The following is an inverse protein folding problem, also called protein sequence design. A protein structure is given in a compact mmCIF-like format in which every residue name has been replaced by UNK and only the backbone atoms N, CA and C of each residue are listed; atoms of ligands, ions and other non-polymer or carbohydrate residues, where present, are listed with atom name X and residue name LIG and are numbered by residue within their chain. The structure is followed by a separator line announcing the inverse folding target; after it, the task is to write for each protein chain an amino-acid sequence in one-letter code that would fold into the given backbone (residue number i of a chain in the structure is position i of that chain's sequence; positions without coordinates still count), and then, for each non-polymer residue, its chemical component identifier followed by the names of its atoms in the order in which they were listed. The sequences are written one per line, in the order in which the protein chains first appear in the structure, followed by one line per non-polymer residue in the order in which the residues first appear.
data_IF_534478123791
#
_entry.id   IF_534478123791
#
_cell.length_a   1.000
_cell.length_b   1.000
_cell.length_c   1.000
_cell.angle_alpha   90.00
_cell.angle_beta   90.00
_cell.angle_gamma   90.00
#
_symmetry.space_group_name_H-M   'P 1'
#
loop_
_entity.id
_entity.type
_entity.pdbx_description
1 polymer ?
#
# COMPACT_ATOMS: atom_id res chain seq x y z
N UNK A 1 -2.54 -22.76 1.08
CA UNK A 1 -3.01 -22.32 2.41
C UNK A 1 -3.57 -21.29 2.47
N UNK A 2 -4.83 -21.73 3.61
CA UNK A 2 -5.62 -19.80 3.97
C UNK A 2 -4.99 -18.86 4.63
N UNK A 3 -4.39 -18.14 4.65
CA UNK A 3 -3.70 -16.75 4.92
C UNK A 3 -4.39 -16.71 6.99
N UNK A 4 -3.86 -16.68 7.70
CA UNK A 4 -4.65 -16.68 8.97
C UNK A 4 -4.87 -15.29 9.35
N UNK A 5 -4.51 -14.16 9.09
CA UNK A 5 -4.93 -12.68 8.91
C UNK A 5 -5.30 -12.02 7.45
N UNK A 6 -6.04 -10.95 7.45
CA UNK A 6 -6.43 -10.03 6.29
C UNK A 6 -5.33 -8.99 6.77
N UNK A 7 -4.55 -8.15 5.36
CA UNK A 7 -4.48 -6.75 5.77
C UNK A 7 -5.39 -5.81 6.44
N UNK A 8 -6.61 -5.70 6.28
CA UNK A 8 -7.28 -5.05 7.11
C UNK A 8 -7.61 -5.22 8.83
N UNK A 9 -6.65 -6.74 9.16
CA UNK A 9 -6.84 -6.98 10.37
C UNK A 9 -5.53 -5.39 11.57
N UNK A 10 -6.04 -6.03 12.65
CA UNK A 10 -5.00 -5.19 13.14
C UNK A 10 -3.16 -5.08 13.02
N UNK A 11 -2.95 -6.86 12.86
CA UNK A 11 -1.58 -7.04 12.89
C UNK A 11 -0.85 -6.91 11.29
N UNK A 12 -2.23 -6.44 9.92
CA UNK A 12 -2.06 -6.78 8.97
C UNK A 12 -1.99 -4.92 8.74
N UNK A 13 -2.41 -4.05 9.44
CA UNK A 13 -2.27 -2.64 9.46
C UNK A 13 -1.27 -2.15 10.17
N UNK A 14 -0.59 -2.78 11.40
CA UNK A 14 0.27 -2.57 11.68
C UNK A 14 1.59 -2.89 10.77
N UNK A 15 1.78 -3.87 10.41
CA UNK A 15 2.78 -4.19 9.11
C UNK A 15 2.84 -3.40 8.37
N UNK A 16 1.96 -2.72 7.66
CA UNK A 16 1.71 -1.87 6.27
C UNK A 16 2.53 -0.20 7.07
N UNK A 17 2.41 -0.28 8.35
CA UNK A 17 3.00 1.14 9.21
C UNK A 17 4.38 0.94 9.25
N UNK A 18 4.99 -0.23 9.89
CA UNK A 18 6.12 -0.50 9.62
C UNK A 18 6.77 -0.80 8.87
N UNK A 19 6.40 -1.54 7.57
CA UNK A 19 6.83 -1.30 6.00
C UNK A 19 6.88 0.04 5.68
N UNK A 20 5.89 1.15 5.73
CA UNK A 20 5.86 2.46 5.12
C UNK A 20 7.33 3.30 6.04
N UNK A 21 7.21 2.72 7.16
CA UNK A 21 8.31 3.77 7.99
C UNK A 21 9.83 3.33 7.65
N UNK A 22 10.17 2.14 7.31
CA UNK A 22 11.19 1.12 6.45
C UNK A 22 11.42 1.92 5.57
N UNK A 23 10.45 1.44 4.44
CA UNK A 23 10.41 2.27 2.98
C UNK A 23 10.83 3.38 2.42
N UNK A 24 10.05 4.30 3.60
CA UNK A 24 9.88 5.57 2.77
C UNK A 24 10.14 6.83 4.37
N UNK A 25 11.22 6.11 4.57
CA UNK A 25 11.56 6.88 5.86
C UNK A 25 11.78 8.72 6.18
N UNK A 26 11.49 9.19 4.97
CA UNK A 26 11.16 10.83 4.74
C UNK A 26 9.67 11.08 5.39
N UNK A 27 8.85 9.85 5.20
CA UNK A 27 7.44 10.71 5.51
C UNK A 27 7.20 9.96 7.56
N UNK A 28 8.05 11.01 8.40
CA UNK A 28 7.90 10.91 9.49
C UNK A 28 6.64 10.96 10.22
N UNK A 29 5.48 11.28 9.78
CA UNK A 29 4.16 11.29 10.93
C UNK A 29 3.87 9.65 9.85
N UNK A 30 4.12 9.20 8.94
CA UNK A 30 3.59 7.98 8.30
C UNK A 30 2.61 8.26 7.62
N UNK A 31 1.54 7.22 7.47
CA UNK A 31 0.12 7.31 6.93
C UNK A 31 -1.20 8.31 7.15
N UNK A 32 -1.56 9.11 6.82
CA UNK A 32 -3.11 9.58 7.22
C UNK A 32 -3.67 8.61 7.63
N UNK A 33 -4.92 8.75 8.70
CA UNK A 33 -5.28 7.23 8.98
C UNK A 33 -6.37 7.18 8.10
N UNK A 34 -6.99 7.74 7.09
CA UNK A 34 -7.82 7.77 6.18
C UNK A 34 -7.03 7.03 5.18
N UNK A 35 -5.58 7.08 4.57
CA UNK A 35 -4.82 6.48 3.73
C UNK A 35 -4.40 5.16 3.88
N UNK A 36 -4.11 5.05 5.31
CA UNK A 36 -3.95 3.25 5.85
C UNK A 36 -5.35 2.66 5.98
N UNK A 37 -6.47 3.00 6.16
CA UNK A 37 -7.69 2.47 6.30
C UNK A 37 -8.05 1.99 4.17
N UNK A 38 -7.53 2.71 3.58
CA UNK A 38 -7.82 2.07 2.29
C UNK A 38 -6.86 1.35 1.61
N UNK A 39 -5.82 1.41 1.70
CA UNK A 39 -4.19 1.08 1.39
C UNK A 39 -4.50 -0.81 1.93
N UNK A 40 -4.98 -0.94 3.15
CA UNK A 40 -5.21 -2.10 3.82
C UNK A 40 -6.48 -2.87 2.85
N UNK A 41 -7.37 -2.29 2.73
CA UNK A 41 -8.56 -2.87 1.56
C UNK A 41 -7.86 -2.80 0.41
N UNK A 42 -7.02 -1.90 -0.47
CA UNK A 42 -6.63 -2.90 -1.33
C UNK A 42 -5.89 -4.28 -1.84
N UNK A 43 -5.08 -3.97 -0.22
CA UNK A 43 -4.00 -4.76 -0.57
C UNK A 43 -5.10 -6.21 0.11
N UNK A 44 -6.03 -5.85 0.77
CA UNK A 44 -6.98 -7.37 0.89
C UNK A 44 -7.63 -7.51 -0.47
N UNK A 45 -7.55 -6.40 -1.61
CA UNK A 45 -8.27 -7.18 -2.65
C UNK A 45 -9.53 -6.41 -3.39
N UNK A 46 -9.97 -5.70 -2.39
CA UNK A 46 -10.89 -4.51 -2.51
C UNK A 46 -10.92 -3.15 -3.58
N UNK A 47 -12.32 -3.60 -4.37
CA UNK A 47 -11.94 -2.45 -5.36
C UNK A 47 -12.71 -0.76 -4.41
N UNK A 48 -11.84 0.17 -4.78
CA UNK A 48 -11.85 1.39 -4.24
C UNK A 48 -12.26 2.54 -5.34
N UNK A 49 -12.89 3.25 -4.69
CA UNK A 49 -13.27 4.65 -5.61
C UNK A 49 -13.16 5.55 -4.63
N UNK A 50 -12.36 5.94 -4.11
CA UNK A 50 -11.56 7.66 -3.77
C UNK A 50 -11.53 8.88 -4.27
N UNK A 51 -12.38 9.87 -3.94
CA UNK A 51 -12.41 11.30 -4.15
C UNK A 51 -12.13 12.28 -2.89
N UNK A 52 -10.70 12.73 -3.23
CA UNK A 52 -10.12 13.50 -2.41
C UNK A 52 -9.80 14.47 -3.33
N UNK A 53 -9.53 15.52 -1.95
CA UNK A 53 -9.15 16.88 -2.62
C UNK A 53 -7.47 17.01 -3.35
N UNK A 54 -6.81 17.59 -4.63
CA UNK A 54 -5.89 17.76 -4.72
C UNK A 54 -4.89 18.13 -3.50
N UNK A 55 -3.96 17.64 -3.34
CA UNK A 55 -2.92 18.12 -2.27
C UNK A 55 -3.04 16.71 -1.03
N UNK A 56 -4.54 16.29 -1.00
CA UNK A 56 -5.08 15.39 0.39
C UNK A 56 -4.23 13.92 0.33
N UNK A 57 -2.95 13.58 -0.50
CA UNK A 57 -2.39 12.48 -0.58
C UNK A 57 -2.96 11.43 -1.05
N UNK A 58 -3.65 11.37 -2.21
CA UNK A 58 -4.34 9.85 -2.66
C UNK A 58 -3.22 9.38 -3.46
N UNK A 59 -2.21 9.65 -3.78
CA UNK A 59 -1.12 8.70 -4.23
C UNK A 59 -0.76 7.85 -3.51
N UNK A 60 -0.88 8.04 -2.65
CA UNK A 60 -0.34 6.89 -1.65
C UNK A 60 -1.04 5.70 -1.38
N UNK A 61 -2.19 5.76 -1.79
CA UNK A 61 -3.51 5.16 -1.77
C UNK A 61 -3.19 3.98 -3.12
N UNK A 62 -2.56 4.16 -4.15
CA UNK A 62 -2.15 3.23 -5.35
C UNK A 62 -0.86 2.74 -4.96
N UNK A 63 0.41 3.54 -4.63
CA UNK A 63 1.37 3.30 -4.49
C UNK A 63 1.92 3.10 -3.47
N UNK A 64 1.31 2.67 -2.20
CA UNK A 64 1.52 2.03 -0.80
C UNK A 64 1.74 0.73 -1.42
N UNK A 65 0.47 0.29 -1.59
CA UNK A 65 -0.09 -1.61 -1.93
C UNK A 65 1.23 -2.00 -2.83
N UNK A 66 1.94 -1.38 -3.98
CA UNK A 66 3.18 -2.00 -4.02
C UNK A 66 4.74 -2.09 -3.73
N UNK A 67 4.34 -0.69 -2.85
CA UNK A 67 6.11 -0.72 -1.62
C UNK A 67 5.84 -2.12 -0.66
N UNK A 68 4.65 -2.39 -0.40
CA UNK A 68 4.24 -3.54 0.68
C UNK A 68 4.30 -4.42 0.21
N UNK A 69 3.80 -5.22 -1.03
CA UNK A 69 3.87 -6.50 -1.66
C UNK A 69 5.07 -6.70 -2.32
N UNK A 70 6.05 -5.66 -2.36
CA UNK A 70 7.22 -6.14 -3.18
C UNK A 70 8.30 -5.82 -1.54
N UNK A 71 8.47 -5.41 -0.55
CA UNK A 71 9.01 -5.40 0.64
C UNK A 71 8.65 -6.79 1.06
N UNK A 72 7.32 -7.26 1.73
CA UNK A 72 6.99 -8.78 1.63
C UNK A 72 8.08 -9.78 0.59
N UNK A 73 7.78 -9.62 -0.55
CA UNK A 73 8.26 -10.45 -1.87
C UNK A 73 9.40 -10.37 -1.29
N UNK A 74 10.20 -9.76 -1.03
CA UNK A 74 12.04 -9.39 -0.48
C UNK A 74 12.44 -10.13 0.74
N UNK A 75 11.29 -9.99 1.79
CA UNK A 75 11.54 -10.75 2.65
C UNK A 75 10.46 -11.60 3.55
N UNK A 76 9.52 -12.74 2.53
CA UNK A 76 8.54 -13.34 3.00
C UNK A 76 8.35 -13.90 4.57
N UNK A 77 9.82 -14.11 5.37
CA UNK A 77 9.66 -15.11 6.30
C UNK A 77 9.73 -13.70 8.03
N UNK A 78 9.47 -12.14 7.16
CA UNK A 78 8.86 -11.43 8.29
C UNK A 78 7.63 -11.38 8.18
N UNK A 79 6.60 -11.68 7.45
CA UNK A 79 5.48 -11.87 7.18
C UNK A 79 4.62 -13.21 7.09
N UNK A 80 4.43 -14.34 7.75
CA UNK A 80 4.85 -15.45 7.25
C UNK A 80 3.15 -15.63 7.64
N UNK A 81 2.15 -14.80 8.33
CA UNK A 81 0.89 -15.32 8.15
C UNK A 81 -0.22 -14.10 7.80
N UNK A 82 0.17 -13.45 6.78
CA UNK A 82 -0.33 -12.21 5.65
C UNK A 82 -0.10 -13.00 4.10
N UNK A 83 -1.07 -12.56 3.52
CA UNK A 83 -1.11 -12.81 2.21
C UNK A 83 0.09 -12.03 1.52
N UNK A 84 0.83 -13.03 0.70
CA UNK A 84 1.74 -12.47 -0.19
C UNK A 84 1.52 -12.55 -1.59
N UNK A 85 2.55 -11.69 -2.24
CA UNK A 85 2.01 -11.90 -3.87
C UNK A 85 3.83 -12.12 -3.98
N UNK A 86 4.64 -13.10 -4.89
CA UNK A 86 5.88 -13.36 -5.45
C UNK A 86 6.29 -12.41 -6.38
N UNK A 87 5.33 -12.21 -7.46
CA UNK A 87 6.01 -11.40 -8.33
C UNK A 87 4.71 -9.61 -8.06
N UNK A 88 4.78 -8.89 -7.56
CA UNK A 88 3.90 -7.71 -7.33
C UNK A 88 4.11 -6.56 -8.02
N UNK A 89 3.57 -6.11 -9.20
CA UNK A 89 3.09 -5.46 -10.39
C UNK A 89 2.10 -4.27 -9.97
N UNK A 90 2.17 -3.32 -10.40
CA UNK A 90 0.86 -2.40 -10.30
C UNK A 90 1.34 -1.37 -11.43
N UNK A 91 -0.23 -1.14 -11.76
CA UNK A 91 -0.37 -0.33 -12.95
C UNK A 91 -1.28 0.82 -12.89
N UNK A 92 -0.87 1.86 -13.26
CA UNK A 92 -1.06 3.24 -13.28
C UNK A 92 -1.70 3.90 -13.80
N UNK A 93 -3.06 4.05 -14.43
CA UNK A 93 -3.24 4.60 -15.64
C UNK A 93 -3.73 6.16 -15.32
N UNK A 94 -3.38 6.85 -16.23
CA UNK A 94 -3.50 8.31 -16.39
C UNK A 94 -3.87 8.78 -17.44
N UNK A 95 -4.80 9.86 -17.29
CA UNK A 95 -5.17 10.52 -18.80
C UNK A 95 -4.43 11.48 -19.89
N UNK A 96 -3.37 11.62 -18.90
CA UNK A 96 -2.08 12.92 -19.90
C UNK A 96 -1.16 12.13 -19.73
N UNK A 97 -0.19 11.72 -20.52
CA UNK A 97 1.57 11.55 -20.26
C UNK A 97 1.98 12.54 -19.44
N UNK A 98 2.28 13.84 -19.27
CA UNK A 98 2.36 14.88 -18.23
C UNK A 98 2.12 14.34 -17.00
N UNK A 99 1.04 13.78 -16.82
CA UNK A 99 0.91 13.43 -15.34
C UNK A 99 1.39 12.36 -14.99
N UNK A 100 1.90 11.13 -16.05
CA UNK A 100 2.81 9.77 -15.53
C UNK A 100 4.02 10.13 -15.61
N UNK A 101 4.45 11.02 -16.63
CA UNK A 101 5.70 11.70 -15.72
C UNK A 101 6.43 12.41 -14.73
N UNK A 102 4.94 12.56 -14.11
CA UNK A 102 5.18 13.39 -13.29
C UNK A 102 4.19 13.02 -11.63
N UNK A 103 3.79 11.87 -11.84
CA UNK A 103 3.18 11.36 -10.49
C UNK A 103 4.23 11.01 -9.19
N UNK A 104 3.37 11.89 -8.18
CA UNK A 104 4.38 12.34 -7.25
C UNK A 104 4.04 11.45 -5.99
#
# INVERSE_FOLDING_TARGET
MAHKYRWSDPEGSRSVDLIVKKEIPQWKEGLYPTQRKLIVRVLDGEDILCCMATGGGKSAIFAVPIIVLREMARNPQDYPDLPVRALPVGLVITPTKGLATNIV
#
